data_IF_342745593244
#
_entry.id   IF_342745593244
#
_cell.length_a   1.000
_cell.length_b   1.000
_cell.length_c   1.000
_cell.angle_alpha   90.00
_cell.angle_beta   90.00
_cell.angle_gamma   90.00
#
_symmetry.space_group_name_H-M   'P 1'
#
loop_
_entity.id
_entity.type
_entity.pdbx_description
1 polymer ?
#
# COMPACT_ATOMS: atom_id res chain seq x y z
N UNK A 1 -0.07 -11.27 5.79
CA UNK A 1 -0.20 -9.86 5.18
C UNK A 1 0.59 -9.19 5.96
N UNK A 2 1.19 -8.29 5.91
CA UNK A 2 2.34 -7.04 7.05
C UNK A 2 1.09 -6.07 7.85
N UNK A 3 -0.01 -6.30 7.03
CA UNK A 3 -1.24 -5.59 7.90
C UNK A 3 -1.85 -6.41 9.13
N UNK A 4 -1.34 -7.58 9.32
CA UNK A 4 -1.96 -8.38 10.50
C UNK A 4 -0.93 -8.37 11.63
N UNK A 5 0.30 -7.31 11.50
CA UNK A 5 1.33 -7.39 12.16
C UNK A 5 1.34 -5.87 12.87
N UNK A 6 1.37 -6.05 14.27
CA UNK A 6 1.29 -4.36 14.89
C UNK A 6 2.88 -3.73 13.96
N UNK A 7 2.91 -2.30 14.05
CA UNK A 7 3.76 -1.50 13.26
C UNK A 7 4.34 -0.38 13.91
N UNK A 8 5.64 0.17 14.13
CA UNK A 8 6.45 0.84 14.29
C UNK A 8 7.32 1.21 13.29
N UNK A 9 6.54 2.90 12.83
CA UNK A 9 6.88 3.77 11.80
C UNK A 9 8.18 4.59 12.41
N UNK A 10 9.37 4.89 11.30
CA UNK A 10 10.40 5.66 12.22
C UNK A 10 9.45 7.49 12.06
N UNK A 11 8.54 7.87 11.47
CA UNK A 11 7.93 8.94 11.25
C UNK A 11 7.04 9.17 12.72
N UNK A 12 6.55 8.12 13.40
CA UNK A 12 5.73 8.55 14.65
C UNK A 12 6.74 8.16 15.98
N UNK A 13 7.77 7.92 16.13
CA UNK A 13 9.02 8.08 16.89
C UNK A 13 9.81 9.54 17.07
N UNK A 14 9.94 10.14 16.01
CA UNK A 14 10.67 11.05 15.52
C UNK A 14 11.15 12.09 16.26
N UNK A 15 9.90 12.28 16.34
CA UNK A 15 9.52 13.62 17.42
C UNK A 15 10.30 13.59 19.10
N UNK A 16 10.23 11.95 19.80
CA UNK A 16 10.63 11.60 20.61
C UNK A 16 12.31 11.39 20.51
N UNK A 17 13.17 11.56 19.24
CA UNK A 17 14.49 11.50 19.26
C UNK A 17 15.19 12.85 19.15
N UNK A 18 16.34 12.75 19.92
CA UNK A 18 16.81 13.66 20.11
C UNK A 18 18.14 13.69 19.18
N UNK A 19 18.60 15.18 18.52
CA UNK A 19 19.53 15.52 17.26
C UNK A 19 20.41 14.08 17.36
N UNK A 20 20.50 13.83 17.98
CA UNK A 20 22.33 12.63 18.08
C UNK A 20 21.36 11.10 18.42
N UNK A 21 20.20 10.88 18.97
CA UNK A 21 19.82 9.66 18.83
C UNK A 21 20.50 8.19 18.22
N UNK A 22 20.90 7.58 18.79
CA UNK A 22 21.79 6.61 18.72
C UNK A 22 21.00 5.33 18.32
N UNK A 23 20.03 5.02 19.65
CA UNK A 23 19.50 3.76 20.05
C UNK A 23 18.00 4.43 20.61
N UNK A 24 16.77 3.79 20.34
CA UNK A 24 15.40 3.95 21.30
C UNK A 24 15.41 2.45 22.06
N UNK A 25 15.05 2.78 23.38
CA UNK A 25 14.75 1.77 24.21
C UNK A 25 13.32 1.04 23.80
N UNK A 26 13.22 0.05 23.81
CA UNK A 26 12.09 -0.53 23.48
C UNK A 26 11.80 -1.75 24.59
N UNK A 27 10.23 -1.13 25.14
CA UNK A 27 9.72 -1.94 26.52
C UNK A 27 8.62 -2.17 26.32
N UNK A 28 8.08 -3.38 26.47
CA UNK A 28 6.39 -4.11 26.02
C UNK A 28 6.28 -5.73 26.57
N UNK A 29 4.94 -5.82 26.41
CA UNK A 29 4.55 -7.04 26.13
C UNK A 29 3.72 -7.86 25.54
N UNK A 30 3.83 -8.55 24.75
CA UNK A 30 3.71 -9.81 23.27
C UNK A 30 3.17 -10.96 23.99
N UNK A 31 2.40 -11.10 23.66
CA UNK A 31 1.64 -13.12 24.03
C UNK A 31 2.60 -12.97 25.31
N UNK A 32 2.31 -12.37 26.50
CA UNK A 32 2.45 -12.58 27.77
C UNK A 32 4.14 -12.88 28.27
N UNK A 33 4.62 -12.23 27.46
CA UNK A 33 6.17 -12.39 27.39
C UNK A 33 6.66 -10.75 27.36
N UNK A 34 7.54 -10.38 28.43
CA UNK A 34 8.07 -8.79 28.32
C UNK A 34 9.26 -8.94 27.94
N UNK A 35 9.49 -7.83 26.56
CA UNK A 35 10.47 -6.96 25.74
C UNK A 35 10.96 -6.60 26.23
N UNK A 36 12.45 -6.16 26.55
CA UNK A 36 13.19 -5.25 26.83
C UNK A 36 14.85 -4.93 25.55
N UNK A 37 15.17 -4.21 24.84
CA UNK A 37 15.90 -4.63 23.97
C UNK A 37 15.99 -2.94 23.07
N UNK A 38 17.23 -2.52 23.03
CA UNK A 38 17.44 -1.25 22.12
C UNK A 38 17.33 -1.73 20.75
N UNK A 39 16.43 -0.37 19.85
CA UNK A 39 16.84 -0.77 18.35
C UNK A 39 17.87 0.56 17.87
N UNK A 40 18.57 0.04 16.92
CA UNK A 40 19.64 1.23 16.92
C UNK A 40 19.03 2.36 16.02
N UNK A 41 19.29 3.34 15.82
CA UNK A 41 18.74 4.23 14.92
C UNK A 41 20.03 4.98 13.76
N UNK A 42 20.14 4.83 12.56
CA UNK A 42 20.77 5.96 11.72
C UNK A 42 20.38 7.11 11.03
N UNK A 43 20.54 8.19 10.55
CA UNK A 43 20.28 8.96 9.91
C UNK A 43 20.99 8.93 8.25
N UNK A 44 20.12 9.30 7.74
CA UNK A 44 21.15 9.63 5.94
C UNK A 44 20.53 11.60 6.17
N UNK A 45 22.11 12.27 5.26
CA UNK A 45 21.71 13.45 4.94
C UNK A 45 20.45 13.41 3.83
N UNK A 46 19.57 14.17 3.49
CA UNK A 46 18.72 14.66 2.66
C UNK A 46 19.01 15.97 1.67
N UNK A 47 18.72 15.51 0.42
CA UNK A 47 19.44 16.72 -0.68
C UNK A 47 18.88 18.18 -0.45
N UNK A 48 17.59 18.38 0.21
CA UNK A 48 17.42 19.90 0.78
C UNK A 48 17.48 20.74 2.12
N UNK A 49 19.16 19.30 2.49
CA UNK A 49 18.62 19.69 4.13
C UNK A 49 17.59 18.57 5.11
N UNK A 50 18.31 18.92 6.32
CA UNK A 50 18.04 17.80 7.64
C UNK A 50 18.20 16.58 6.86
N UNK A 51 17.93 15.31 8.34
CA UNK A 51 18.21 14.52 7.97
C UNK A 51 16.58 13.27 8.22
N UNK A 52 17.66 12.28 7.29
CA UNK A 52 15.98 11.59 7.76
C UNK A 52 16.68 10.31 8.23
N UNK A 53 15.82 9.68 9.26
CA UNK A 53 16.24 8.66 10.53
C UNK A 53 15.74 7.06 9.88
N UNK A 54 16.16 6.58 10.46
CA UNK A 54 15.91 4.99 9.83
C UNK A 54 16.40 4.21 11.32
N UNK A 55 15.31 2.81 11.37
CA UNK A 55 15.76 1.92 12.32
C UNK A 55 16.66 1.16 11.46
N UNK A 56 17.62 0.16 12.83
CA UNK A 56 18.21 -0.68 12.49
C UNK A 56 17.61 -1.80 13.04
N UNK A 57 17.28 -2.62 11.50
CA UNK A 57 16.89 -4.05 12.37
C UNK A 57 17.49 -4.72 13.12
N UNK A 58 17.14 -5.27 14.32
CA UNK A 58 17.63 -5.87 15.62
C UNK A 58 18.40 -7.26 15.05
N UNK A 59 17.61 -8.29 13.81
CA UNK A 59 17.93 -8.79 13.26
C UNK A 59 18.91 -9.18 12.42
N UNK A 60 18.57 -8.41 11.09
CA UNK A 60 19.64 -8.37 9.98
C UNK A 60 20.27 -6.98 9.85
N UNK A 61 19.97 -5.97 11.04
CA UNK A 61 20.65 -4.99 11.06
C UNK A 61 20.39 -3.78 9.75
N UNK A 62 19.53 -4.38 8.66
CA UNK A 62 19.40 -3.55 7.22
C UNK A 62 18.45 -2.07 7.92
N UNK A 63 18.76 -1.29 7.49
CA UNK A 63 18.27 0.53 7.80
C UNK A 63 16.68 -0.15 7.18
N UNK A 64 15.78 0.71 8.12
CA UNK A 64 14.32 0.61 7.37
C UNK A 64 13.44 1.45 8.37
N UNK A 65 12.38 2.02 7.42
CA UNK A 65 11.38 3.07 8.14
C UNK A 65 10.35 2.57 8.83
N UNK A 66 10.17 0.87 8.75
CA UNK A 66 8.87 0.00 9.42
C UNK A 66 9.70 -0.92 10.29
N UNK A 67 9.08 -0.82 11.50
CA UNK A 67 9.46 -2.69 12.15
C UNK A 67 8.28 -2.94 12.41
N UNK A 68 8.11 -4.15 12.38
CA UNK A 68 6.95 -5.19 12.48
C UNK A 68 6.88 -6.07 13.64
N UNK A 69 5.97 -6.19 14.83
CA UNK A 69 6.07 -7.20 15.51
C UNK A 69 5.52 -9.01 15.59
N UNK A 70 6.64 -9.70 15.72
CA UNK A 70 6.33 -11.12 15.36
C UNK A 70 6.45 -11.72 16.82
N UNK A 71 6.81 -10.72 18.11
CA UNK A 71 7.24 -11.19 19.12
C UNK A 71 8.39 -10.16 19.21
N UNK A 72 9.67 -9.90 18.28
CA UNK A 72 10.71 -8.75 18.47
C UNK A 72 9.99 -8.25 17.16
N UNK A 73 10.34 -6.71 17.54
CA UNK A 73 10.16 -5.10 15.90
C UNK A 73 11.22 -5.28 15.14
N UNK A 74 11.31 -6.62 14.66
CA UNK A 74 11.82 -6.41 12.90
C UNK A 74 11.32 -6.04 11.85
N UNK A 75 12.41 -6.07 11.02
CA UNK A 75 11.64 -5.76 9.38
C UNK A 75 10.86 -6.62 8.26
N UNK A 76 10.44 -6.72 7.48
CA UNK A 76 9.36 -7.34 7.15
C UNK A 76 10.22 -8.80 6.00
N UNK A 77 11.20 -7.91 5.67
CA UNK A 77 12.23 -9.41 5.37
C UNK A 77 12.24 -10.47 6.25
N UNK A 78 12.82 -9.67 8.06
CA UNK A 78 12.72 -10.76 8.76
C UNK A 78 11.73 -11.78 9.30
N UNK A 79 10.19 -11.06 9.01
CA UNK A 79 8.90 -11.55 9.20
C UNK A 79 8.92 -12.46 8.11
N UNK A 80 9.50 -12.34 7.00
CA UNK A 80 8.85 -13.30 5.33
C UNK A 80 7.68 -12.64 5.35
N UNK A 81 6.84 -11.48 5.35
CA UNK A 81 5.69 -11.09 5.35
C UNK A 81 5.79 -10.40 3.74
N UNK A 82 4.68 -10.30 3.22
CA UNK A 82 4.41 -9.70 1.97
C UNK A 82 3.42 -8.82 1.97
N UNK A 83 3.48 -7.05 1.28
CA UNK A 83 2.59 -6.38 1.46
C UNK A 83 1.27 -7.32 0.55
N UNK A 84 0.03 -6.71 1.52
CA UNK A 84 -1.35 -7.31 0.93
C UNK A 84 -1.41 -7.09 -0.41
N UNK A 85 -1.02 -6.08 -1.24
CA UNK A 85 -0.95 -5.77 -2.66
C UNK A 85 -0.38 -6.90 -3.26
N UNK A 86 0.56 -7.36 -2.83
CA UNK A 86 1.76 -8.21 -3.62
C UNK A 86 0.38 -9.83 -3.12
N UNK A 87 0.10 -10.24 -2.57
CA UNK A 87 -0.62 -11.01 -2.11
C UNK A 87 -2.04 -11.19 -3.30
N UNK A 88 -2.80 -9.90 -3.62
CA UNK A 88 -3.64 -10.10 -4.85
C UNK A 88 -4.01 -10.63 -5.57
N UNK A 89 -4.72 -10.94 -6.05
CA UNK A 89 -4.80 -11.82 -7.02
C UNK A 89 -4.74 -11.12 -8.84
N UNK A 90 -4.36 -11.36 -9.91
CA UNK A 90 -4.32 -10.44 -10.82
C UNK A 90 -5.47 -9.66 -10.90
N UNK A 91 -6.78 -10.36 -10.96
CA UNK A 91 -8.07 -9.84 -11.50
C UNK A 91 -8.65 -8.72 -10.27
N UNK A 92 -8.00 -8.75 -8.92
CA UNK A 92 -8.22 -7.81 -7.75
C UNK A 92 -7.38 -6.60 -7.82
N UNK A 93 -6.36 -6.44 -8.77
CA UNK A 93 -5.74 -5.48 -9.04
C UNK A 93 -5.88 -4.68 -9.82
N UNK A 94 -6.60 -5.05 -10.80
CA UNK A 94 -7.35 -4.23 -11.96
C UNK A 94 -8.83 -3.38 -11.55
N UNK A 95 -9.59 -4.73 -10.61
CA UNK A 95 -10.69 -4.34 -10.01
C UNK A 95 -10.45 -2.70 -8.86
N UNK A 96 -9.30 -3.04 -8.24
CA UNK A 96 -8.36 -1.98 -7.41
C UNK A 96 -8.03 -0.58 -8.27
N UNK A 97 -7.99 -0.67 -9.55
CA UNK A 97 -7.19 0.18 -10.16
C UNK A 97 -8.83 1.28 -10.85
N UNK A 98 -9.37 0.60 -11.05
CA UNK A 98 -10.80 0.61 -11.42
C UNK A 98 -11.53 1.62 -10.30
N UNK A 99 -11.49 1.13 -9.38
CA UNK A 99 -12.07 1.78 -7.94
C UNK A 99 -11.31 3.09 -8.09
N UNK A 100 -10.26 2.75 -7.83
CA UNK A 100 -9.08 4.02 -7.85
C UNK A 100 -9.52 5.27 -8.52
N UNK A 101 -9.62 5.00 -9.85
CA UNK A 101 -10.40 6.06 -10.38
C UNK A 101 -11.32 6.48 -10.28
N UNK A 102 -12.31 5.42 -10.46
CA UNK A 102 -14.14 5.78 -9.58
C UNK A 102 -13.87 6.96 -8.60
N UNK A 103 -13.47 6.60 -7.53
CA UNK A 103 -13.11 7.44 -6.31
C UNK A 103 -12.82 8.76 -7.18
N UNK A 104 -11.40 8.94 -7.35
CA UNK A 104 -11.16 9.95 -8.47
C UNK A 104 -12.26 11.10 -9.18
N UNK A 105 -12.85 10.22 -9.74
CA UNK A 105 -14.22 10.41 -10.61
C UNK A 105 -15.38 11.23 -9.82
N UNK A 106 -15.34 11.32 -8.59
CA UNK A 106 -16.48 11.01 -7.60
C UNK A 106 -17.72 9.86 -7.90
N UNK A 107 -17.11 9.10 -9.00
CA UNK A 107 -18.38 8.26 -9.10
C UNK A 107 -18.61 6.97 -8.26
N UNK A 108 -19.39 6.52 -8.72
CA UNK A 108 -20.02 5.36 -7.23
C UNK A 108 -19.06 4.04 -7.30
N UNK A 109 -19.28 3.86 -6.44
CA UNK A 109 -18.05 2.45 -6.67
C UNK A 109 -18.80 0.76 -6.96
N UNK A 110 -18.60 0.39 -7.48
CA UNK A 110 -18.53 -1.10 -8.53
C UNK A 110 -18.83 -0.76 -10.31
N UNK A 111 -18.18 -1.86 -10.33
CA UNK A 111 -17.55 -1.64 -12.05
C UNK A 111 -19.22 -1.82 -13.16
N UNK A 112 -20.18 -2.79 -11.96
CA UNK A 112 -22.13 -2.37 -12.35
C UNK A 112 -22.26 -1.29 -12.62
N UNK A 113 -22.24 -0.25 -12.00
CA UNK A 113 -22.51 1.16 -11.74
C UNK A 113 -21.86 1.67 -12.96
N UNK A 114 -23.16 2.80 -13.44
CA UNK A 114 -22.90 3.43 -14.77
C UNK A 114 -21.60 4.41 -14.88
N UNK A 115 -21.52 4.94 -15.82
CA UNK A 115 -20.55 6.38 -15.78
C UNK A 115 -21.10 7.15 -15.16
N UNK A 116 -20.34 7.82 -13.90
CA UNK A 116 -20.93 9.72 -13.60
C UNK A 116 -20.12 10.47 -14.45
N UNK A 117 -21.09 11.73 -13.71
CA UNK A 117 -20.53 13.36 -14.64
C UNK A 117 -19.26 13.29 -14.57
N UNK A 118 -19.03 14.67 -14.79
CA UNK A 118 -17.37 15.16 -14.63
C UNK A 118 -17.19 15.83 -13.58
N UNK A 119 -16.27 15.46 -12.73
CA UNK A 119 -16.22 16.33 -11.47
C UNK A 119 -16.20 17.95 -12.09
N UNK A 120 -16.56 19.08 -11.03
CA UNK A 120 -16.53 20.31 -11.31
C UNK A 120 -14.97 20.46 -11.26
N UNK A 121 -14.36 21.42 -11.60
CA UNK A 121 -12.81 22.00 -12.00
C UNK A 121 -11.91 20.69 -12.35
N UNK A 122 -12.70 19.60 -12.36
CA UNK A 122 -11.80 18.81 -13.86
C UNK A 122 -11.32 19.60 -14.91
N UNK A 123 -10.16 19.13 -15.87
CA UNK A 123 -10.26 19.55 -16.92
C UNK A 123 -10.52 18.31 -17.90
N UNK A 124 -11.04 19.08 -19.16
CA UNK A 124 -11.71 17.61 -20.27
C UNK A 124 -11.15 16.61 -20.56
N UNK A 125 -9.31 17.16 -20.87
CA UNK A 125 -8.78 15.72 -21.03
C UNK A 125 -8.56 15.03 -20.08
N UNK A 126 -8.04 15.34 -19.25
CA UNK A 126 -7.81 14.60 -17.55
C UNK A 126 -9.18 13.50 -17.63
N UNK A 127 -10.86 14.44 -17.85
CA UNK A 127 -11.29 13.06 -17.78
C UNK A 127 -11.92 12.18 -18.34
N UNK A 128 -11.28 12.78 -20.09
CA UNK A 128 -11.48 11.48 -20.97
C UNK A 128 -10.56 10.55 -20.76
N UNK A 129 -8.96 10.78 -20.58
CA UNK A 129 -8.23 10.16 -20.25
C UNK A 129 -8.59 9.14 -18.98
N UNK A 130 -8.77 9.20 -17.94
CA UNK A 130 -9.41 8.61 -16.94
C UNK A 130 -10.57 7.61 -17.25
N UNK A 131 -11.82 7.94 -17.68
CA UNK A 131 -12.80 7.41 -18.54
C UNK A 131 -12.45 6.24 -19.16
N UNK A 132 -11.66 6.56 -20.72
CA UNK A 132 -10.94 5.91 -21.61
C UNK A 132 -10.04 4.75 -20.29
N UNK A 133 -9.69 4.79 -19.64
CA UNK A 133 -8.71 4.02 -18.97
C UNK A 133 -9.37 2.85 -18.05
N UNK A 134 -10.77 3.44 -16.94
CA UNK A 134 -11.47 2.91 -16.13
C UNK A 134 -12.29 1.73 -17.65
N UNK A 135 -12.73 2.31 -18.64
CA UNK A 135 -13.61 1.56 -20.26
C UNK A 135 -12.96 0.57 -19.81
N UNK A 136 -11.38 0.59 -20.40
CA UNK A 136 -10.11 -0.43 -20.89
C UNK A 136 -10.17 -1.56 -19.65
N UNK A 137 -10.04 -1.16 -18.33
CA UNK A 137 -9.71 -1.76 -17.17
C UNK A 137 -11.08 -2.82 -16.98
N UNK A 138 -12.31 -1.98 -17.41
CA UNK A 138 -13.81 -2.64 -17.39
C UNK A 138 -13.80 -3.85 -17.93
N UNK A 139 -12.96 -3.70 -19.15
CA UNK A 139 -13.28 -4.56 -20.24
C UNK A 139 -12.05 -5.79 -20.12
N UNK A 140 -11.47 -5.41 -19.55
CA UNK A 140 -10.00 -6.52 -19.35
C UNK A 140 -10.50 -7.69 -18.00
N UNK A 141 -11.45 -6.87 -17.11
CA UNK A 141 -12.12 -7.73 -16.23
C UNK A 141 -13.29 -8.58 -16.48
N UNK A 142 -13.84 -8.32 -17.47
CA UNK A 142 -15.07 -8.96 -18.06
C UNK A 142 -14.48 -10.10 -19.20
N UNK A 143 -13.41 -9.32 -19.49
CA UNK A 143 -12.96 -11.01 -20.03
C UNK A 143 -12.16 -11.74 -19.75
N UNK A 144 -11.65 -11.58 -18.56
CA UNK A 144 -10.80 -12.36 -17.62
C UNK A 144 -12.32 -13.33 -16.95
N UNK A 145 -13.27 -12.47 -16.70
CA UNK A 145 -14.43 -13.04 -15.63
C UNK A 145 -15.25 -13.80 -17.01
N UNK A 146 -15.51 -13.81 -17.91
CA UNK A 146 -16.29 -14.16 -18.62
C UNK A 146 -15.50 -15.91 -19.48
N UNK A 147 -13.83 -15.84 -19.53
CA UNK A 147 -12.91 -16.79 -19.72
C UNK A 147 -12.95 -17.55 -18.49
N UNK A 148 -13.19 -17.14 -17.10
CA UNK A 148 -13.01 -17.91 -16.07
C UNK A 148 -14.75 -18.91 -16.07
N UNK A 149 -15.38 -18.14 -16.19
CA UNK A 149 -17.46 -18.63 -16.63
C UNK A 149 -17.79 -19.58 -17.65
N UNK A 150 -16.75 -19.45 -18.52
CA UNK A 150 -16.78 -20.23 -20.20
C UNK A 150 -18.18 -19.72 -20.41
N UNK A 151 -18.10 -18.20 -20.39
CA UNK A 151 -19.05 -17.59 -21.13
C UNK A 151 -18.57 -16.52 -22.11
N UNK A 152 -19.45 -16.83 -23.50
CA UNK A 152 -19.12 -16.37 -24.64
C UNK A 152 -19.58 -14.68 -25.01
N UNK A 153 -18.75 -13.67 -24.81
CA UNK A 153 -19.59 -12.44 -24.81
C UNK A 153 -20.16 -12.53 -26.26
N UNK A 154 -20.87 -11.69 -26.62
CA UNK A 154 -21.86 -11.80 -27.82
C UNK A 154 -20.82 -10.53 -28.36
N UNK A 155 -20.00 -10.86 -29.60
CA UNK A 155 -18.80 -9.61 -29.96
C UNK A 155 -19.73 -8.72 -30.47
N UNK A 156 -19.51 -7.80 -30.28
CA UNK A 156 -19.82 -6.23 -31.01
C UNK A 156 -19.58 -6.22 -31.97
N UNK A 157 -20.43 -6.67 -32.89
CA UNK A 157 -20.68 -6.35 -34.17
C UNK A 157 -22.17 -6.37 -34.26
N UNK A 158 -22.45 -4.83 -35.19
CA UNK A 158 -23.88 -4.55 -35.62
C UNK A 158 -24.25 -3.67 -33.90
N UNK A 159 -23.46 -2.53 -34.47
CA UNK A 159 -25.04 -0.84 -34.15
C UNK A 159 -23.80 0.03 -34.97
#
# INVERSE_FOLDING_TARGET
SLSDYPKMTITSVKHRLGQHAKAISMNYQFKGKTYGYDVGITTSSCHYGNYRYWFNCPNCNKRVGVLYCAGLFVCRHCIGANYATQLMQPIDKLFRKVEKIRHRLGWQQGIANGHGAKPKGMHHQTYFKLTWQHTKLVEQILGVTCQRMNITLPSQREL
#
